data_IF_559426807634
#
_entry.id   IF_559426807634
#
_cell.length_a   1.000
_cell.length_b   1.000
_cell.length_c   1.000
_cell.angle_alpha   90.00
_cell.angle_beta   90.00
_cell.angle_gamma   90.00
#
_symmetry.space_group_name_H-M   'P 1'
#
loop_
_entity.id
_entity.type
_entity.pdbx_description
1 polymer ?
#
# COMPACT_ATOMS: atom_id res chain seq x y z
N UNK A 1 -40.13 44.76 -24.80
CA UNK A 1 -39.46 43.71 -24.79
C UNK A 1 -39.31 42.30 -24.55
N UNK A 2 -39.45 41.49 -26.03
CA UNK A 2 -39.74 40.14 -25.94
C UNK A 2 -39.36 39.20 -24.87
N UNK A 3 -40.00 38.18 -23.85
CA UNK A 3 -39.37 37.65 -22.94
C UNK A 3 -39.48 36.19 -24.06
N UNK A 4 -38.20 35.23 -24.29
CA UNK A 4 -38.14 34.76 -25.18
C UNK A 4 -38.52 33.12 -24.10
N UNK A 5 -39.55 32.91 -24.28
CA UNK A 5 -40.10 31.57 -23.85
C UNK A 5 -39.03 30.34 -24.04
N UNK A 6 -37.90 29.79 -23.24
CA UNK A 6 -37.55 28.64 -23.67
C UNK A 6 -38.07 27.32 -23.29
N UNK A 7 -38.21 26.60 -24.52
CA UNK A 7 -39.20 25.16 -24.65
C UNK A 7 -38.42 24.45 -23.71
N UNK A 8 -39.84 23.82 -23.09
CA UNK A 8 -39.26 22.60 -21.85
C UNK A 8 -38.37 21.68 -21.90
N UNK A 9 -38.82 21.30 -23.56
CA UNK A 9 -37.75 20.03 -23.77
C UNK A 9 -36.32 20.18 -23.77
N UNK A 10 -35.96 21.58 -24.49
CA UNK A 10 -34.47 22.04 -24.12
C UNK A 10 -34.17 22.12 -23.03
N UNK A 11 -34.39 22.38 -22.25
CA UNK A 11 -34.30 22.71 -20.73
C UNK A 11 -33.86 20.97 -19.67
N UNK A 12 -35.26 19.67 -20.20
CA UNK A 12 -34.71 19.15 -19.78
C UNK A 12 -33.74 18.01 -20.46
N UNK A 13 -33.52 18.36 -21.32
CA UNK A 13 -32.29 17.76 -22.36
C UNK A 13 -30.88 18.33 -22.08
N UNK A 14 -30.67 19.53 -21.27
CA UNK A 14 -29.30 19.99 -20.72
C UNK A 14 -29.18 19.46 -19.71
N UNK A 15 -30.21 19.35 -18.83
CA UNK A 15 -30.07 19.03 -17.62
C UNK A 15 -29.58 17.09 -17.31
N UNK A 16 -30.66 16.49 -18.12
CA UNK A 16 -29.76 14.83 -18.22
C UNK A 16 -28.51 14.87 -19.02
N UNK A 17 -27.96 15.71 -19.58
CA UNK A 17 -26.64 15.86 -19.93
C UNK A 17 -25.66 16.30 -18.86
N UNK A 18 -26.35 17.17 -18.19
CA UNK A 18 -25.46 17.95 -17.27
C UNK A 18 -24.88 16.68 -16.17
N UNK A 19 -26.25 16.01 -15.67
CA UNK A 19 -26.60 15.03 -14.86
C UNK A 19 -25.62 13.37 -15.45
N UNK A 20 -25.84 13.22 -16.38
CA UNK A 20 -24.88 12.07 -16.96
C UNK A 20 -23.30 12.50 -17.13
N UNK A 21 -22.87 13.75 -17.64
CA UNK A 21 -21.57 14.14 -16.99
C UNK A 21 -21.02 14.15 -15.70
N UNK A 22 -21.82 14.61 -14.83
CA UNK A 22 -21.38 14.69 -13.78
C UNK A 22 -21.82 13.29 -13.04
N UNK A 23 -22.18 12.30 -13.17
CA UNK A 23 -22.14 10.90 -12.50
C UNK A 23 -20.46 10.22 -13.30
N UNK A 24 -20.42 10.55 -14.79
CA UNK A 24 -19.48 10.33 -15.38
C UNK A 24 -18.03 10.87 -14.85
N UNK A 25 -17.85 11.98 -14.68
CA UNK A 25 -16.93 12.55 -13.82
C UNK A 25 -16.81 12.26 -12.27
N UNK A 26 -17.62 11.71 -11.44
CA UNK A 26 -17.87 11.23 -10.35
C UNK A 26 -17.35 9.85 -10.41
N UNK A 27 -17.88 9.30 -11.31
CA UNK A 27 -16.97 7.28 -11.41
C UNK A 27 -15.37 7.57 -11.83
N UNK A 28 -15.69 8.52 -12.62
CA UNK A 28 -13.93 8.87 -13.53
C UNK A 28 -12.62 9.19 -12.03
N UNK A 29 -13.26 10.22 -11.00
CA UNK A 29 -12.78 10.41 -9.86
C UNK A 29 -12.29 9.46 -9.08
N UNK A 30 -13.74 8.57 -9.14
CA UNK A 30 -13.27 7.45 -8.00
C UNK A 30 -12.44 6.57 -8.21
N UNK A 31 -12.84 6.18 -9.79
CA UNK A 31 -11.78 5.42 -10.56
C UNK A 31 -10.27 5.67 -10.51
N UNK A 32 -9.72 6.82 -10.21
CA UNK A 32 -8.70 7.58 -10.79
C UNK A 32 -7.62 7.58 -9.43
N UNK A 33 -8.35 7.94 -8.12
CA UNK A 33 -7.92 7.79 -7.08
C UNK A 33 -7.02 6.66 -6.06
N UNK A 34 -6.91 5.71 -6.59
CA UNK A 34 -6.38 4.39 -5.76
C UNK A 34 -5.43 3.47 -6.52
N UNK A 35 -4.43 4.19 -6.70
CA UNK A 35 -3.14 3.24 -6.62
C UNK A 35 -2.23 3.78 -5.71
N UNK A 36 -2.47 4.06 -4.48
CA UNK A 36 -1.63 4.44 -3.45
C UNK A 36 -1.13 2.73 -2.73
N UNK A 37 -0.04 2.54 -3.24
CA UNK A 37 0.89 1.47 -2.84
C UNK A 37 1.28 2.01 -1.48
N UNK A 38 1.70 1.36 -0.09
CA UNK A 38 2.53 1.90 1.01
C UNK A 38 2.45 3.48 1.13
N UNK A 39 1.87 3.96 2.05
CA UNK A 39 2.36 5.61 2.13
C UNK A 39 3.07 6.12 3.80
N UNK A 40 4.21 6.39 3.53
CA UNK A 40 5.38 6.51 2.12
C UNK A 40 5.83 4.63 1.84
N UNK A 41 6.08 4.33 0.32
CA UNK A 41 5.84 3.02 -0.43
C UNK A 41 7.67 3.29 -0.40
N UNK A 42 8.62 4.03 0.78
CA UNK A 42 9.82 3.59 0.82
C UNK A 42 10.45 4.21 1.96
N UNK A 43 11.81 3.74 2.00
CA UNK A 43 12.21 4.35 3.44
C UNK A 43 13.98 4.10 3.19
N UNK A 44 15.11 5.00 4.01
CA UNK A 44 16.35 4.22 4.22
C UNK A 44 16.27 3.67 5.79
N UNK A 45 17.21 2.83 6.46
CA UNK A 45 17.37 2.44 7.85
C UNK A 45 19.10 2.09 7.31
N UNK A 46 19.53 2.71 8.04
CA UNK A 46 20.74 2.05 8.95
C UNK A 46 21.17 1.82 10.29
N UNK A 47 22.65 1.28 10.69
CA UNK A 47 22.81 0.85 12.25
C UNK A 47 22.66 2.02 13.24
N UNK A 48 23.21 3.01 12.47
CA UNK A 48 22.85 4.42 13.30
C UNK A 48 21.79 5.48 13.22
N UNK A 49 20.58 4.77 11.89
CA UNK A 49 19.43 5.42 11.74
C UNK A 49 18.23 5.12 12.91
N UNK A 50 17.29 6.27 12.45
CA UNK A 50 16.04 6.13 13.47
C UNK A 50 15.40 4.94 12.54
N UNK A 51 14.25 4.79 13.72
CA UNK A 51 12.79 3.84 13.31
C UNK A 51 11.98 4.42 12.35
N UNK A 52 11.49 3.88 10.83
CA UNK A 52 10.64 4.43 10.15
C UNK A 52 9.58 3.54 10.41
N UNK A 53 8.29 4.52 10.13
CA UNK A 53 6.69 4.07 10.43
C UNK A 53 6.38 4.31 8.66
N UNK A 54 5.43 3.33 8.57
CA UNK A 54 4.71 3.43 7.56
C UNK A 54 3.16 2.76 7.67
N UNK A 55 2.07 3.20 6.74
CA UNK A 55 1.02 2.93 7.02
C UNK A 55 0.61 2.42 5.68
N UNK A 56 -0.10 0.75 6.16
CA UNK A 56 -0.16 0.44 4.67
C UNK A 56 -1.91 0.99 3.89
N UNK A 57 -2.31 0.74 3.02
CA UNK A 57 -3.62 1.24 2.27
C UNK A 57 -4.28 0.22 1.46
N UNK A 58 -3.74 -1.06 1.43
CA UNK A 58 -4.50 -1.95 1.47
C UNK A 58 -5.40 -2.12 2.42
N UNK A 59 -7.07 -2.92 1.51
CA UNK A 59 -8.26 -3.01 2.61
C UNK A 59 -8.37 -4.56 3.13
N UNK A 60 -7.34 -4.76 3.69
CA UNK A 60 -7.33 -6.15 4.36
C UNK A 60 -8.10 -7.62 3.73
N UNK A 61 -7.88 -7.40 2.22
CA UNK A 61 -9.18 -8.47 1.55
C UNK A 61 -8.37 -10.03 1.89
N UNK A 62 -6.48 -9.72 1.59
CA UNK A 62 -5.26 -10.59 1.50
C UNK A 62 -5.61 -11.10 0.20
N UNK A 63 -4.31 -11.25 -0.24
CA UNK A 63 -3.85 -12.08 -1.66
C UNK A 63 -4.31 -13.57 -1.72
N UNK A 64 -5.61 -13.97 -2.40
CA UNK A 64 -5.99 -15.21 -2.50
C UNK A 64 -5.48 -16.44 -2.11
N UNK A 65 -4.31 -16.03 -3.57
CA UNK A 65 -3.11 -17.46 -3.31
C UNK A 65 -1.89 -17.06 -3.60
N UNK A 66 -1.85 -15.80 -2.27
CA UNK A 66 -0.11 -15.26 -2.16
C UNK A 66 -0.32 -14.48 -2.44
N UNK A 67 1.33 -14.06 -2.15
CA UNK A 67 1.87 -12.65 -3.10
C UNK A 67 2.17 -12.51 -4.46
N UNK A 68 2.10 -13.98 -4.89
CA UNK A 68 2.21 -14.06 -6.35
C UNK A 68 0.88 -13.71 -7.15
N UNK A 69 -0.80 -13.37 -7.06
CA UNK A 69 -1.71 -12.96 -6.46
C UNK A 69 -2.34 -11.56 -6.04
N UNK A 70 -1.01 -11.35 -5.39
CA UNK A 70 -1.15 -9.71 -5.00
C UNK A 70 -1.36 -8.67 -6.11
N UNK A 71 -2.46 -7.60 -5.81
CA UNK A 71 -2.52 -6.67 -6.28
C UNK A 71 -2.73 -5.34 -5.85
N UNK A 72 -1.49 -4.49 -5.37
CA UNK A 72 -0.82 -3.19 -4.84
C UNK A 72 -2.33 -2.53 -4.40
N UNK A 73 -2.30 -1.65 -3.21
CA UNK A 73 -3.35 -1.25 -2.48
C UNK A 73 -4.86 -2.01 -2.58
N UNK A 74 -4.99 -2.78 -3.32
CA UNK A 74 -5.83 -3.88 -3.37
C UNK A 74 -6.11 -4.96 -2.23
N UNK A 75 -5.30 -5.97 -2.03
CA UNK A 75 -5.01 -7.23 -1.16
C UNK A 75 -3.73 -7.04 -0.49
N UNK A 76 -2.92 -6.27 -0.92
CA UNK A 76 -1.16 -6.16 -0.30
C UNK A 76 -1.03 -4.94 -0.59
N UNK A 77 0.22 -4.39 -0.10
CA UNK A 77 0.80 -3.34 0.13
C UNK A 77 2.48 -3.74 -0.43
N UNK A 78 3.53 -3.24 -1.08
CA UNK A 78 4.90 -3.31 -0.95
C UNK A 78 5.72 -1.88 0.07
N UNK A 79 6.35 -2.22 0.45
CA UNK A 79 7.00 -1.02 0.89
C UNK A 79 8.69 -1.01 0.84
N UNK A 80 9.24 -0.34 -0.18
CA UNK A 80 10.66 -0.47 -0.51
C UNK A 80 11.58 0.17 0.23
N UNK A 81 12.02 -0.96 1.24
CA UNK A 81 13.57 -0.64 2.24
C UNK A 81 14.97 -0.20 1.60
N UNK A 82 15.63 0.57 1.46
CA UNK A 82 16.79 0.85 1.87
C UNK A 82 18.07 0.53 2.60
N UNK A 83 18.28 -0.22 2.78
CA UNK A 83 19.81 -0.65 3.75
C UNK A 83 20.68 -0.15 3.56
N UNK A 84 21.04 1.00 4.26
CA UNK A 84 22.58 1.73 4.36
C UNK A 84 23.55 1.20 5.05
N UNK A 85 24.85 1.78 4.66
CA UNK A 85 25.58 1.64 5.82
C UNK A 85 26.19 -0.18 4.42
N UNK A 86 27.89 -0.67 5.29
CA UNK A 86 28.01 -2.05 5.04
C UNK A 86 27.61 -3.32 5.73
N UNK A 87 27.69 -4.37 5.03
CA UNK A 87 28.14 -5.13 5.73
C UNK A 87 28.87 -5.67 7.38
N UNK A 88 29.50 -5.25 7.38
CA UNK A 88 30.85 -4.83 8.22
C UNK A 88 30.51 -3.55 9.02
N UNK A 89 29.68 -2.55 8.82
CA UNK A 89 28.89 -1.79 9.77
C UNK A 89 28.08 -2.37 10.77
N UNK A 90 27.00 -3.17 10.10
CA UNK A 90 26.09 -3.82 10.59
C UNK A 90 26.50 -4.96 11.51
N UNK A 91 27.67 -5.94 10.96
CA UNK A 91 28.16 -7.10 11.86
C UNK A 91 29.49 -6.30 13.13
N UNK A 92 29.55 -4.96 13.25
CA UNK A 92 30.07 -4.17 14.18
C UNK A 92 29.09 -3.83 15.38
N UNK A 93 28.19 -3.28 14.91
CA UNK A 93 27.06 -2.50 15.24
C UNK A 93 26.24 -3.57 16.23
N UNK A 94 26.38 -4.91 15.88
CA UNK A 94 25.47 -6.26 16.25
C UNK A 94 23.85 -6.15 16.36
N UNK A 95 23.36 -4.91 15.71
CA UNK A 95 21.82 -4.64 15.24
C UNK A 95 21.80 -5.63 14.24
N UNK A 96 20.21 -5.88 14.09
CA UNK A 96 19.43 -5.94 12.95
C UNK A 96 18.00 -5.37 13.06
N UNK A 97 17.26 -5.49 11.57
CA UNK A 97 16.50 -4.92 11.45
C UNK A 97 15.32 -5.64 12.00
N UNK A 98 14.23 -5.17 12.75
CA UNK A 98 13.17 -5.32 13.03
C UNK A 98 11.84 -5.13 11.70
N UNK A 99 11.31 -5.87 11.21
CA UNK A 99 9.90 -5.35 10.49
C UNK A 99 8.90 -5.84 11.02
N UNK A 100 7.66 -5.09 11.28
CA UNK A 100 6.34 -5.27 12.23
C UNK A 100 5.11 -4.72 11.44
N UNK A 101 4.19 -5.41 11.43
CA UNK A 101 3.07 -5.20 10.67
C UNK A 101 2.18 -5.64 12.33
N UNK A 102 1.73 -4.18 12.27
CA UNK A 102 0.21 -4.30 13.62
C UNK A 102 -0.86 -4.24 12.73
N UNK A 103 -1.93 -5.24 13.10
CA UNK A 103 -3.26 -5.28 12.10
C UNK A 103 -4.21 -3.84 12.66
N UNK A 104 -4.78 -3.24 11.81
CA UNK A 104 -5.60 -2.16 12.40
C UNK A 104 -6.99 -2.69 13.18
N UNK A 105 -7.54 -3.83 12.97
CA UNK A 105 -8.54 -4.80 13.68
C UNK A 105 -8.06 -5.84 14.24
N UNK A 106 -8.66 -6.67 15.08
CA UNK A 106 -8.46 -7.69 15.69
C UNK A 106 -8.79 -9.19 14.85
N UNK A 107 -9.70 -8.41 13.61
CA UNK A 107 -10.38 -9.72 12.50
C UNK A 107 -9.42 -10.01 11.50
N UNK A 108 -8.52 -8.36 11.26
CA UNK A 108 -8.09 -8.68 9.84
C UNK A 108 -6.15 -9.46 10.17
N UNK A 109 -6.37 -10.42 9.20
CA UNK A 109 -5.16 -11.34 8.50
C UNK A 109 -4.19 -11.07 7.73
N UNK A 110 -2.98 -10.22 8.42
CA UNK A 110 -2.00 -10.11 7.22
C UNK A 110 -0.88 -10.85 7.58
N UNK A 111 -0.26 -10.78 6.19
CA UNK A 111 1.10 -11.88 6.56
C UNK A 111 2.46 -11.03 6.15
N UNK A 112 3.47 -11.10 6.40
CA UNK A 112 4.77 -10.42 5.99
C UNK A 112 5.77 -11.21 5.19
N UNK A 113 6.20 -10.67 4.50
CA UNK A 113 7.37 -11.51 3.29
C UNK A 113 8.02 -10.06 2.84
N UNK A 114 9.12 -10.58 3.23
CA UNK A 114 10.50 -9.92 3.01
C UNK A 114 11.00 -10.47 1.87
N UNK A 115 11.59 -9.77 1.35
CA UNK A 115 12.58 -10.01 0.03
C UNK A 115 13.68 -9.27 -0.38
N UNK A 116 14.79 -9.69 -0.41
CA UNK A 116 16.07 -9.20 -1.21
C UNK A 116 16.15 -8.88 -2.41
N UNK A 117 16.13 -7.28 -2.38
CA UNK A 117 16.01 -6.86 -3.94
C UNK A 117 15.29 -6.41 -4.55
N UNK A 118 14.00 -6.95 -4.81
CA UNK A 118 12.40 -6.72 -5.44
C UNK A 118 11.59 -8.46 -4.54
N UNK A 119 10.24 -8.54 -5.22
CA UNK A 119 9.30 -9.17 -4.91
C UNK A 119 9.69 -10.65 -5.33
N UNK A 120 10.03 -10.92 -6.51
CA UNK A 120 10.89 -12.44 -7.41
C UNK A 120 11.90 -12.56 -6.62
N UNK A 121 12.86 -12.18 -5.72
CA UNK A 121 14.21 -12.06 -5.46
C UNK A 121 14.06 -13.28 -4.17
N UNK A 122 14.91 -13.84 -3.11
CA UNK A 122 15.13 -14.57 -1.90
C UNK A 122 14.60 -13.64 -1.06
N UNK A 123 13.67 -14.53 -0.62
CA UNK A 123 12.97 -14.36 0.74
C UNK A 123 14.16 -15.04 1.67
N UNK A 124 14.05 -13.50 2.71
CA UNK A 124 15.27 -13.44 3.79
C UNK A 124 14.44 -13.79 4.88
N UNK A 125 13.58 -13.23 5.36
CA UNK A 125 12.44 -13.99 6.50
C UNK A 125 10.80 -13.64 5.97
N UNK A 126 9.91 -14.34 7.14
CA UNK A 126 8.07 -14.23 6.60
C UNK A 126 7.57 -13.95 7.83
N UNK A 127 6.46 -14.08 8.05
CA UNK A 127 5.51 -13.86 9.35
C UNK A 127 3.96 -13.90 8.52
N UNK A 128 3.17 -15.09 9.28
CA UNK A 128 2.12 -15.15 9.03
C UNK A 128 1.30 -15.78 10.09
N UNK A 129 1.03 -15.29 11.67
CA UNK A 129 0.46 -15.76 12.65
C UNK A 129 -0.62 -15.90 12.85
N UNK A 130 -1.71 -15.35 12.08
CA UNK A 130 -3.39 -15.23 11.83
C UNK A 130 -3.82 -13.76 11.89
N UNK A 131 -5.13 -13.93 11.72
CA UNK A 131 -5.83 -12.36 12.43
C UNK A 131 -5.78 -11.86 14.25
N UNK A 132 -5.42 -10.53 13.79
CA UNK A 132 -5.01 -9.95 14.89
C UNK A 132 -4.21 -9.81 15.75
N UNK A 133 -3.16 -10.46 15.21
CA UNK A 133 -1.44 -11.20 15.75
C UNK A 133 -1.02 -10.29 14.81
N UNK A 134 0.17 -9.57 15.52
CA UNK A 134 1.55 -8.59 14.68
C UNK A 134 2.28 -9.86 14.37
N UNK A 135 2.31 -9.41 12.92
CA UNK A 135 3.48 -10.00 12.29
C UNK A 135 5.06 -9.24 12.28
N UNK A 136 5.83 -10.25 12.63
CA UNK A 136 7.34 -10.04 12.96
C UNK A 136 8.13 -11.19 12.37
N UNK A 137 9.46 -10.18 11.45
CA UNK A 137 10.48 -10.80 10.67
C UNK A 137 11.61 -9.92 10.93
N UNK A 138 12.94 -10.58 10.46
CA UNK A 138 13.84 -9.90 10.80
C UNK A 138 14.63 -9.64 9.44
N UNK A 139 16.28 -8.79 9.58
CA UNK A 139 16.40 -9.20 8.31
C UNK A 139 17.84 -8.69 9.47
N UNK A 140 19.11 -9.09 8.80
CA UNK A 140 20.45 -9.20 9.53
C UNK A 140 21.23 -8.85 8.40
N UNK A 141 21.38 -7.18 8.19
CA UNK A 141 22.37 -7.25 7.11
C UNK A 141 23.55 -7.54 7.15
N UNK A 142 24.26 -7.77 8.05
CA UNK A 142 25.53 -8.65 8.00
C UNK A 142 25.50 -10.04 7.17
N UNK A 143 24.43 -10.13 7.06
CA UNK A 143 24.86 -11.96 6.79
C UNK A 143 23.81 -12.03 5.56
N UNK A 144 22.31 -11.19 5.11
CA UNK A 144 21.30 -11.34 3.86
C UNK A 144 21.94 -11.07 2.47
#
# INVERSE_FOLDING_TARGET
>A
MKKAAFSRTARVSAAALFFISAVVVILLAISGAQLFSANPPSGSIGPAGAALAWDGTAPGTGAANGESTCVEGVSCDTFNLTVTGTQTDWANSGKRIEVKITPPASQDDFDLVIHKGNNSGKIIDSSGNGAGIPEVAHINPAAD
#
